data_IF_438604285085
#
_entry.id   IF_438604285085
#
_cell.length_a   1.000
_cell.length_b   1.000
_cell.length_c   1.000
_cell.angle_alpha   90.00
_cell.angle_beta   90.00
_cell.angle_gamma   90.00
#
_symmetry.space_group_name_H-M   'P 1'
#
loop_
_entity.id
_entity.type
_entity.pdbx_description
1 polymer ?
#
# COMPACT_ATOMS: atom_id res chain seq x y z
N UNK A 1 14.58 -1.01 17.46
CA UNK A 1 13.88 -2.12 16.83
C UNK A 1 14.93 -2.95 15.36
N UNK A 2 14.43 -4.03 15.38
CA UNK A 2 15.45 -5.00 14.43
C UNK A 2 14.95 -4.10 13.18
N UNK A 3 16.75 -4.22 12.17
CA UNK A 3 16.16 -3.57 11.33
C UNK A 3 15.60 -4.26 10.09
N UNK A 4 15.51 -5.53 10.29
CA UNK A 4 14.76 -6.65 9.47
C UNK A 4 13.40 -6.27 9.44
N UNK A 5 13.06 -5.83 10.30
CA UNK A 5 11.38 -5.83 11.29
C UNK A 5 11.23 -4.40 10.59
N UNK A 6 12.02 -3.40 11.11
CA UNK A 6 11.77 -2.10 9.76
C UNK A 6 11.94 -2.29 8.80
N UNK A 7 12.57 -2.86 7.85
CA UNK A 7 12.41 -3.07 5.87
C UNK A 7 11.25 -3.99 6.34
N UNK A 8 10.68 -4.79 6.82
CA UNK A 8 9.62 -5.74 6.96
C UNK A 8 8.12 -4.58 6.91
N UNK A 9 8.20 -3.56 7.99
CA UNK A 9 6.90 -2.68 7.92
C UNK A 9 6.69 -1.68 6.70
N UNK A 10 8.13 -1.48 6.75
CA UNK A 10 8.03 0.04 5.33
C UNK A 10 7.93 -0.33 3.97
N UNK A 11 8.81 -1.30 3.68
CA UNK A 11 9.13 -1.68 2.42
C UNK A 11 8.44 -2.98 1.83
N UNK A 12 8.20 -3.50 2.98
CA UNK A 12 7.54 -4.86 2.37
C UNK A 12 5.52 -4.91 2.69
N UNK A 13 5.26 -4.15 4.05
CA UNK A 13 4.28 -4.20 4.57
C UNK A 13 3.47 -2.92 4.19
N UNK A 14 4.13 -1.65 3.19
CA UNK A 14 3.72 -0.64 3.29
C UNK A 14 3.81 -0.08 1.79
N UNK A 15 5.36 -0.67 1.02
CA UNK A 15 5.33 0.67 -0.17
C UNK A 15 5.30 -0.61 -1.11
N UNK A 16 5.28 -1.88 -0.95
CA UNK A 16 5.19 -3.33 -1.76
C UNK A 16 3.46 -3.05 -2.27
N UNK A 17 2.46 -2.49 -1.65
CA UNK A 17 1.44 -2.38 -1.98
C UNK A 17 1.31 -0.92 -3.44
N UNK A 18 1.38 -0.04 -2.91
CA UNK A 18 1.59 1.16 -3.82
C UNK A 18 1.49 1.09 -5.42
N UNK A 19 2.85 0.36 -5.91
CA UNK A 19 2.54 -0.20 -7.40
C UNK A 19 1.17 -0.52 -8.34
N UNK A 20 0.76 -1.32 -7.45
CA UNK A 20 -0.71 -1.89 -8.05
C UNK A 20 -1.90 -1.50 -7.38
N UNK A 21 -1.94 -0.28 -6.44
CA UNK A 21 -3.30 0.72 -6.12
C UNK A 21 -2.80 2.04 -7.14
N UNK A 22 -1.70 2.57 -6.98
CA UNK A 22 -1.68 3.42 -8.46
C UNK A 22 -1.85 3.19 -9.77
N UNK A 23 -1.56 2.03 -10.08
CA UNK A 23 -1.59 1.84 -11.34
C UNK A 23 -3.14 1.08 -11.64
N UNK A 24 -4.04 1.43 -10.63
CA UNK A 24 -5.41 1.26 -10.85
C UNK A 24 -6.27 2.71 -10.75
N UNK A 25 -5.25 3.45 -9.75
CA UNK A 25 -5.79 5.20 -9.59
C UNK A 25 -5.62 6.14 -10.96
N UNK A 26 -4.58 5.73 -10.75
CA UNK A 26 -3.71 6.87 -12.09
C UNK A 26 -4.76 7.39 -13.71
N UNK A 27 -5.13 5.75 -13.96
CA UNK A 27 -6.15 5.94 -15.39
C UNK A 27 -7.45 6.93 -14.74
N UNK A 28 -8.12 6.26 -13.78
CA UNK A 28 -9.27 7.35 -13.38
C UNK A 28 -8.95 8.67 -13.19
N UNK A 29 -7.98 9.16 -12.56
CA UNK A 29 -7.39 10.94 -12.47
C UNK A 29 -7.65 11.24 -13.45
N UNK A 30 -6.64 10.63 -14.76
CA UNK A 30 -6.47 11.20 -16.03
C UNK A 30 -7.81 11.64 -16.71
N UNK A 31 -8.66 10.56 -17.03
CA UNK A 31 -9.82 9.98 -17.72
C UNK A 31 -10.82 10.66 -17.38
N UNK A 32 -11.43 10.77 -15.77
CA UNK A 32 -12.16 11.66 -15.49
C UNK A 32 -12.15 12.65 -14.62
N UNK A 33 -10.82 13.02 -13.90
CA UNK A 33 -10.73 14.43 -12.82
C UNK A 33 -9.75 14.90 -13.74
N UNK A 34 -9.54 14.43 -14.92
CA UNK A 34 -8.92 15.88 -15.97
C UNK A 34 -7.77 16.18 -15.47
N UNK A 35 -6.92 15.09 -14.37
CA UNK A 35 -5.60 15.66 -14.18
C UNK A 35 -4.69 15.61 -15.12
N UNK A 36 -3.89 16.51 -15.29
CA UNK A 36 -2.33 16.65 -16.26
C UNK A 36 -1.21 15.54 -15.82
N UNK A 37 -0.57 15.32 -16.49
CA UNK A 37 0.72 14.37 -16.33
C UNK A 37 1.48 15.29 -15.40
N UNK A 38 1.50 16.08 -15.41
CA UNK A 38 2.37 16.87 -14.05
C UNK A 38 1.63 16.79 -12.81
N UNK A 39 0.65 16.65 -12.64
CA UNK A 39 0.01 16.09 -11.65
C UNK A 39 -0.16 15.12 -11.03
N UNK A 40 -0.06 13.90 -11.85
CA UNK A 40 0.01 12.46 -11.63
C UNK A 40 1.62 12.07 -11.89
N UNK A 41 2.28 13.08 -12.35
CA UNK A 41 3.99 12.31 -12.36
C UNK A 41 4.20 11.40 -10.44
N UNK A 42 3.75 11.79 -10.00
CA UNK A 42 4.16 11.63 -8.18
C UNK A 42 3.60 10.27 -8.29
N UNK A 43 2.74 9.85 -8.80
CA UNK A 43 2.05 8.99 -8.92
C UNK A 43 3.02 7.51 -9.93
N UNK A 44 3.12 8.24 -11.13
CA UNK A 44 3.49 6.88 -12.39
C UNK A 44 5.46 6.45 -12.08
N UNK A 45 6.00 7.98 -10.76
CA UNK A 45 7.27 7.83 -10.47
C UNK A 45 7.00 6.23 -9.22
N UNK A 46 6.34 6.53 -8.51
CA UNK A 46 6.33 5.77 -7.40
C UNK A 46 5.43 4.52 -7.57
N UNK A 47 4.87 4.41 -8.78
CA UNK A 47 4.56 3.08 -9.63
C UNK A 47 6.08 2.18 -10.19
N UNK A 48 6.89 2.79 -10.78
CA UNK A 48 8.48 2.43 -10.87
C UNK A 48 9.38 2.06 -9.81
N UNK A 49 9.54 3.42 -9.41
CA UNK A 49 10.57 3.15 -8.16
C UNK A 49 9.87 1.93 -6.77
N UNK A 50 8.89 1.64 -6.82
CA UNK A 50 8.13 1.06 -5.54
C UNK A 50 8.29 -0.21 -5.95
N UNK A 51 8.52 -1.06 -7.15
CA UNK A 51 8.48 -2.34 -7.78
C UNK A 51 10.14 -2.26 -7.68
N UNK A 52 10.85 -1.71 -7.72
CA UNK A 52 12.48 -2.24 -7.37
C UNK A 52 12.93 -2.49 -5.83
N UNK A 53 12.68 -0.79 -5.43
CA UNK A 53 12.94 -0.86 -3.56
C UNK A 53 12.10 -2.21 -3.04
N UNK A 54 10.73 -2.05 -3.38
CA UNK A 54 9.92 -3.49 -2.89
C UNK A 54 10.59 -4.76 -3.11
N UNK A 55 10.83 -5.09 -3.76
CA UNK A 55 11.68 -6.77 -4.26
C UNK A 55 12.67 -6.51 -3.50
N UNK A 56 13.96 -5.44 -3.35
CA UNK A 56 14.96 -5.49 -2.45
C UNK A 56 14.13 -5.84 -1.22
N UNK A 57 13.90 -5.05 -0.55
CA UNK A 57 13.02 -5.46 0.51
C UNK A 57 12.70 -6.72 0.80
N UNK A 58 11.85 -7.06 -0.26
CA UNK A 58 11.62 -8.82 -0.02
C UNK A 58 12.80 -9.54 0.03
N UNK A 59 13.78 -9.44 -1.01
CA UNK A 59 15.00 -10.29 -0.62
C UNK A 59 16.30 -9.98 1.11
N UNK A 60 15.79 -8.48 1.50
CA UNK A 60 16.32 -8.65 2.71
C UNK A 60 15.69 -8.93 3.70
N UNK A 61 14.63 -9.36 3.87
CA UNK A 61 13.84 -9.87 4.50
C UNK A 61 13.91 -11.43 4.62
N UNK A 62 14.11 -11.76 3.43
CA UNK A 62 14.04 -13.10 3.86
C UNK A 62 15.44 -13.56 3.23
N UNK A 63 16.51 -12.81 3.45
CA UNK A 63 17.88 -13.34 4.00
C UNK A 63 18.40 -13.51 5.05
N UNK A 64 17.45 -12.40 5.93
CA UNK A 64 18.00 -11.99 7.39
C UNK A 64 17.17 -12.57 8.27
N UNK A 65 15.58 -12.45 8.12
CA UNK A 65 14.55 -12.98 9.38
C UNK A 65 15.18 -14.70 9.23
N UNK A 66 15.93 -14.94 9.85
CA UNK A 66 16.88 -16.56 9.80
C UNK A 66 16.50 -17.15 11.11
N UNK A 67 15.34 -16.12 11.78
CA UNK A 67 15.17 -17.48 12.80
C UNK A 67 13.49 -16.96 12.74
N UNK A 68 12.77 -18.53 13.43
CA UNK A 68 11.36 -18.66 13.60
C UNK A 68 10.64 -17.28 14.58
N UNK A 69 11.42 -16.97 15.37
CA UNK A 69 11.01 -15.56 16.44
C UNK A 69 11.15 -14.12 15.08
N UNK A 70 12.22 -13.99 14.34
CA UNK A 70 12.09 -12.69 13.90
C UNK A 70 11.15 -12.67 12.26
N UNK A 71 10.86 -14.34 11.94
CA UNK A 71 9.78 -14.49 10.77
C UNK A 71 8.65 -14.21 11.43
N UNK A 72 8.28 -14.94 12.69
CA UNK A 72 7.19 -14.09 13.28
C UNK A 72 6.71 -12.30 13.64
N UNK A 73 7.93 -11.85 13.91
CA UNK A 73 7.91 -9.88 13.82
C UNK A 73 7.95 -9.60 12.20
N UNK A 74 8.17 -10.16 11.80
CA UNK A 74 8.59 -9.60 10.44
C UNK A 74 7.03 -9.87 9.57
N UNK A 75 6.48 -10.68 9.61
CA UNK A 75 4.63 -10.82 9.43
C UNK A 75 3.71 -10.35 10.02
N UNK A 76 4.07 -9.96 11.14
CA UNK A 76 2.90 -9.16 12.35
C UNK A 76 3.21 -7.87 12.27
N UNK A 77 4.39 -7.04 11.54
CA UNK A 77 4.42 -6.04 11.05
C UNK A 77 3.89 -5.90 9.45
N UNK A 78 4.21 -6.34 9.03
CA UNK A 78 3.50 -6.37 7.65
C UNK A 78 1.75 -6.75 7.54
N UNK A 79 1.67 -7.04 8.57
CA UNK A 79 0.03 -7.22 8.92
C UNK A 79 -0.44 -5.49 9.40
N UNK A 80 0.17 -5.45 10.29
CA UNK A 80 -0.03 -4.36 11.35
C UNK A 80 -0.19 -2.71 9.70
N UNK A 81 1.31 -3.49 9.04
CA UNK A 81 0.96 -1.92 7.85
C UNK A 81 0.04 -2.19 6.88
N UNK A 82 -0.42 -3.00 6.16
CA UNK A 82 -1.89 -3.42 5.67
C UNK A 82 -3.12 -2.70 6.09
N UNK A 83 -3.18 -3.21 7.97
CA UNK A 83 -4.50 -2.47 8.56
C UNK A 83 -4.14 -1.21 8.54
N UNK A 84 -2.84 -0.70 8.55
CA UNK A 84 -2.89 0.94 8.96
C UNK A 84 -3.46 1.26 7.51
N UNK A 85 -2.88 1.35 6.39
CA UNK A 85 -3.69 1.00 4.87
C UNK A 85 -5.06 0.98 4.91
N UNK A 86 -5.67 -0.09 5.43
CA UNK A 86 -6.66 -0.30 5.68
C UNK A 86 -7.75 0.70 6.39
N UNK A 87 -7.13 0.88 7.76
CA UNK A 87 -7.83 1.96 8.73
C UNK A 87 -7.84 3.35 7.83
N UNK A 88 -7.08 4.35 7.36
CA UNK A 88 -6.62 5.56 6.40
C UNK A 88 -7.67 5.53 5.73
N UNK A 89 -7.53 4.61 4.60
CA UNK A 89 -8.53 4.52 3.65
C UNK A 89 -9.79 4.37 3.93
N UNK A 90 -10.57 3.61 5.40
CA UNK A 90 -11.81 3.39 5.62
C UNK A 90 -12.12 5.05 6.14
N UNK A 91 -11.23 5.25 6.95
CA UNK A 91 -11.83 6.89 7.39
C UNK A 91 -12.16 7.95 6.48
N UNK A 92 -11.36 8.01 5.64
CA UNK A 92 -11.54 8.76 4.19
C UNK A 92 -13.12 8.40 3.79
N UNK A 93 -13.31 7.05 3.61
CA UNK A 93 -14.66 6.52 3.26
C UNK A 93 -15.60 7.22 4.03
N UNK A 94 -15.67 7.32 5.14
CA UNK A 94 -16.17 7.08 6.45
C UNK A 94 -16.79 8.52 5.94
N UNK A 95 -15.73 10.03 5.78
CA UNK A 95 -15.72 11.12 6.11
C UNK A 95 -16.32 11.74 5.17
N UNK A 96 -15.96 11.12 3.80
CA UNK A 96 -15.87 11.92 2.44
C UNK A 96 -16.91 11.41 1.47
N UNK A 97 -17.49 9.87 2.05
CA UNK A 97 -17.74 8.81 0.80
C UNK A 97 -19.56 8.83 0.97
N UNK A 98 -19.69 8.11 2.79
CA UNK A 98 -20.52 6.95 3.26
C UNK A 98 -22.50 8.26 3.09
N UNK A 99 -21.67 9.23 3.43
CA UNK A 99 -23.14 10.17 3.40
C UNK A 99 -24.13 10.03 2.02
N UNK A 100 -23.20 10.21 1.13
CA UNK A 100 -23.31 10.14 -0.35
C UNK A 100 -23.93 8.56 -0.97
N UNK A 101 -22.83 7.78 -0.36
CA UNK A 101 -22.53 5.72 -1.16
C UNK A 101 -22.46 5.16 0.34
N UNK A 102 -23.25 5.00 0.62
CA UNK A 102 -23.32 4.00 1.88
C UNK A 102 -22.80 2.48 1.01
N UNK A 103 -22.10 1.89 2.22
CA UNK A 103 -21.21 0.30 2.06
C UNK A 103 -22.39 -0.41 1.02
N UNK A 104 -23.54 -0.59 1.33
CA UNK A 104 -24.65 -1.95 0.81
C UNK A 104 -24.64 -1.08 -0.71
N UNK A 105 -24.55 0.23 -0.68
CA UNK A 105 -25.06 0.28 -2.51
C UNK A 105 -23.75 0.24 -3.31
N UNK A 106 -22.72 -0.03 -2.72
CA UNK A 106 -21.26 0.40 -3.51
C UNK A 106 -21.20 -1.26 -4.46
N UNK A 107 -21.63 -2.49 -4.29
CA UNK A 107 -21.72 -3.47 -4.54
C UNK A 107 -20.67 -4.28 -4.60
N UNK A 108 -19.76 -3.82 -3.94
CA UNK A 108 -18.33 -4.52 -3.67
C UNK A 108 -19.14 -5.44 -2.75
N UNK A 109 -19.09 -6.67 -3.38
CA UNK A 109 -18.87 -8.23 -2.50
C UNK A 109 -18.12 -8.67 -1.59
N UNK A 110 -19.11 -8.88 -0.57
CA UNK A 110 -18.03 -9.37 1.11
C UNK A 110 -17.11 -10.76 0.19
#
# INVERSE_FOLDING_TARGET
>A
EDPVVAVAALVVGLESQVPSIYRKQTPTLREKYRFTDEEVEFFDLHIVSDEIHGERGYQIVLENANTVELQQRCLKICEIGAQMRLLYTTALYYDYVEKEIPLPQLGLAA
#
